data_IF_665424966112
#
_entry.id   IF_665424966112
#
_cell.length_a   1.000
_cell.length_b   1.000
_cell.length_c   1.000
_cell.angle_alpha   90.00
_cell.angle_beta   90.00
_cell.angle_gamma   90.00
#
_symmetry.space_group_name_H-M   'P 1'
#
loop_
_entity.id
_entity.type
_entity.pdbx_description
1 polymer ?
#
# COMPACT_ATOMS: atom_id res chain seq x y z
N UNK A 1 -9.70 -44.30 42.12
CA UNK A 1 -10.20 -43.29 42.91
C UNK A 1 -9.25 -41.81 42.80
N UNK A 2 -8.09 -42.21 43.60
CA UNK A 2 -7.18 -41.01 43.73
C UNK A 2 -6.27 -40.27 42.25
N UNK A 3 -6.23 -41.66 41.03
CA UNK A 3 -5.95 -40.59 39.88
C UNK A 3 -7.51 -40.06 38.78
N UNK A 4 -8.58 -40.24 39.66
CA UNK A 4 -9.39 -39.46 39.01
C UNK A 4 -9.96 -38.59 39.38
N UNK A 5 -9.51 -38.22 41.01
CA UNK A 5 -9.84 -37.51 41.80
C UNK A 5 -8.06 -35.95 41.36
N UNK A 6 -7.35 -36.57 40.97
CA UNK A 6 -6.28 -35.87 40.26
C UNK A 6 -6.29 -35.01 38.34
N UNK A 7 -7.26 -36.19 37.89
CA UNK A 7 -7.22 -35.70 36.84
C UNK A 7 -8.72 -34.60 36.37
N UNK A 8 -9.60 -34.76 37.47
CA UNK A 8 -10.01 -33.56 37.76
C UNK A 8 -9.83 -32.49 38.26
N UNK A 9 -8.63 -32.28 39.11
CA UNK A 9 -7.95 -31.20 39.50
C UNK A 9 -7.38 -30.50 38.61
N UNK A 10 -6.63 -31.18 37.70
CA UNK A 10 -6.17 -30.77 36.68
C UNK A 10 -6.92 -30.12 35.30
N UNK A 11 -8.15 -30.64 35.27
CA UNK A 11 -9.01 -29.98 34.46
C UNK A 11 -9.95 -28.80 35.32
N UNK A 12 -9.73 -28.95 36.36
CA UNK A 12 -10.57 -27.87 36.72
C UNK A 12 -9.34 -26.64 36.90
N UNK A 13 -8.19 -26.96 36.59
CA UNK A 13 -6.81 -25.81 37.28
C UNK A 13 -6.39 -25.24 35.35
N UNK A 14 -6.72 -26.40 34.88
CA UNK A 14 -5.96 -25.55 33.34
C UNK A 14 -7.29 -25.72 32.50
N UNK A 15 -8.52 -26.44 32.92
CA UNK A 15 -9.30 -26.05 32.11
C UNK A 15 -10.10 -24.56 31.40
N UNK A 16 -10.20 -23.95 33.01
CA UNK A 16 -10.79 -22.40 32.48
C UNK A 16 -9.51 -21.89 31.89
N UNK A 17 -7.80 -22.00 32.10
CA UNK A 17 -6.95 -21.67 30.84
C UNK A 17 -7.22 -21.77 29.61
N UNK A 18 -7.76 -22.83 29.28
CA UNK A 18 -7.23 -23.65 28.01
C UNK A 18 -8.87 -23.12 27.46
N UNK A 19 -10.02 -23.15 28.20
CA UNK A 19 -11.06 -22.73 27.59
C UNK A 19 -11.16 -20.80 27.58
N UNK A 20 -10.58 -20.29 27.82
CA UNK A 20 -10.45 -19.30 28.00
C UNK A 20 -9.50 -18.82 26.57
N UNK A 21 -8.20 -19.97 26.46
CA UNK A 21 -7.58 -19.65 25.05
C UNK A 21 -8.58 -19.64 24.08
N UNK A 22 -9.52 -21.25 24.20
CA UNK A 22 -10.48 -21.35 23.15
C UNK A 22 -11.08 -20.17 22.89
N UNK A 23 -11.88 -19.35 23.84
CA UNK A 23 -12.79 -18.38 23.63
C UNK A 23 -12.18 -17.33 23.65
N UNK A 24 -11.01 -16.65 23.78
CA UNK A 24 -10.06 -15.57 23.35
C UNK A 24 -9.70 -15.78 21.95
N UNK A 25 -9.68 -16.88 21.61
CA UNK A 25 -9.56 -17.46 19.77
C UNK A 25 -8.16 -16.97 20.02
N UNK A 26 -7.13 -17.57 20.14
CA UNK A 26 -5.77 -18.19 19.76
C UNK A 26 -5.68 -19.30 18.74
N UNK A 27 -5.32 -18.10 17.47
CA UNK A 27 -5.76 -19.51 16.22
C UNK A 27 -7.34 -19.04 15.71
N UNK A 28 -8.33 -18.22 16.14
CA UNK A 28 -9.44 -17.79 15.11
C UNK A 28 -8.42 -16.79 14.21
N UNK A 29 -9.22 -16.52 12.87
CA UNK A 29 -8.50 -15.45 12.39
C UNK A 29 -9.52 -14.20 12.73
N UNK A 30 -8.99 -13.39 13.87
CA UNK A 30 -9.38 -12.02 14.43
C UNK A 30 -9.68 -11.35 12.99
N UNK A 31 -10.15 -10.76 12.81
CA UNK A 31 -10.44 -10.24 11.41
C UNK A 31 -10.93 -8.61 12.53
N UNK A 32 -9.95 -8.25 12.65
CA UNK A 32 -9.67 -6.41 13.16
C UNK A 32 -10.46 -5.69 12.28
N UNK A 33 -11.45 -4.96 12.27
CA UNK A 33 -11.71 -3.59 11.73
C UNK A 33 -10.81 -2.73 11.19
N UNK A 34 -10.35 -2.99 9.79
CA UNK A 34 -9.59 -1.61 9.33
C UNK A 34 -10.04 -0.49 9.62
N UNK A 35 -9.28 0.21 9.72
CA UNK A 35 -9.14 1.75 9.40
C UNK A 35 -9.98 2.16 8.37
N UNK A 36 -10.67 3.27 8.54
CA UNK A 36 -11.34 3.93 6.82
C UNK A 36 -9.85 4.66 5.92
N UNK A 37 -10.62 4.89 4.89
CA UNK A 37 -9.71 5.67 4.25
C UNK A 37 -10.77 7.17 3.85
N UNK A 38 -10.28 8.33 4.18
CA UNK A 38 -10.30 9.51 3.91
C UNK A 38 -10.12 10.29 2.92
N UNK A 39 -10.95 10.48 1.83
CA UNK A 39 -11.32 10.93 0.98
C UNK A 39 -11.69 12.82 0.76
N UNK A 40 -11.57 13.28 -0.45
CA UNK A 40 -11.82 14.90 -0.21
C UNK A 40 -13.52 14.84 -0.13
N UNK A 41 -14.44 13.83 0.20
CA UNK A 41 -15.88 13.92 -0.07
C UNK A 41 -16.56 13.10 0.74
N UNK A 42 -15.61 11.95 1.44
CA UNK A 42 -16.59 10.99 2.03
C UNK A 42 -15.22 10.30 2.96
N UNK A 43 -15.67 9.24 4.16
CA UNK A 43 -14.75 8.38 4.81
C UNK A 43 -15.68 6.96 4.54
N UNK A 44 -14.70 6.31 3.85
CA UNK A 44 -14.72 4.80 2.72
C UNK A 44 -14.44 3.95 4.02
N UNK A 45 -14.78 2.58 4.25
CA UNK A 45 -14.77 1.56 5.20
C UNK A 45 -13.61 0.35 4.22
N UNK A 46 -13.39 0.81 2.70
CA UNK A 46 -12.63 0.11 1.99
C UNK A 46 -11.64 0.95 0.68
N UNK A 47 -10.43 0.62 0.37
CA UNK A 47 -9.89 1.52 -0.60
C UNK A 47 -10.41 1.62 -1.83
N UNK A 48 -11.87 0.63 -2.49
CA UNK A 48 -12.87 0.79 -3.07
C UNK A 48 -13.58 1.71 -3.09
N UNK A 49 -12.98 3.07 -2.95
CA UNK A 49 -13.42 4.13 -2.98
C UNK A 49 -11.90 5.68 -2.43
N UNK A 50 -11.72 5.70 -3.48
CA UNK A 50 -10.37 6.60 -3.81
C UNK A 50 -9.52 7.42 -2.39
N UNK A 51 -9.03 6.64 -1.56
CA UNK A 51 -8.82 7.05 -0.50
C UNK A 51 -7.71 8.20 -0.93
N UNK A 52 -7.68 9.24 -0.05
CA UNK A 52 -6.66 10.36 -0.46
C UNK A 52 -5.56 10.20 -0.32
N UNK A 53 -4.63 9.60 -1.19
CA UNK A 53 -2.85 9.62 -1.02
C UNK A 53 -2.41 11.05 -1.35
N UNK A 54 -1.47 10.84 -0.15
CA UNK A 54 -0.35 12.21 0.36
C UNK A 54 0.33 11.98 -1.64
N UNK A 55 0.14 13.16 -2.27
CA UNK A 55 1.27 13.33 -3.84
C UNK A 55 2.84 13.30 -2.60
N UNK A 56 3.87 13.46 -3.64
CA UNK A 56 5.30 13.83 -3.67
C UNK A 56 5.37 15.45 -2.70
N UNK A 57 6.39 15.36 -2.21
CA UNK A 57 6.58 16.43 -1.77
C UNK A 57 8.31 16.35 -0.29
N UNK A 58 8.70 17.46 -0.85
CA UNK A 58 9.89 17.60 -0.52
C UNK A 58 10.55 19.17 0.13
N UNK A 59 11.13 19.01 1.18
CA UNK A 59 11.74 20.47 2.07
C UNK A 59 12.96 20.38 2.62
N UNK A 60 13.04 21.11 4.00
CA UNK A 60 13.86 21.04 4.45
C UNK A 60 13.55 21.01 5.76
N UNK A 61 14.37 20.44 6.56
CA UNK A 61 14.16 19.66 8.14
C UNK A 61 14.83 20.93 8.74
N UNK A 62 14.63 20.72 10.42
CA UNK A 62 15.21 21.78 11.21
C UNK A 62 16.95 21.32 11.31
N UNK A 63 17.45 20.55 10.43
CA UNK A 63 18.97 19.69 10.56
C UNK A 63 19.68 20.32 9.57
N UNK A 64 18.81 21.29 8.45
CA UNK A 64 19.06 21.58 7.47
C UNK A 64 19.37 21.09 5.88
N UNK A 65 18.62 19.20 6.41
CA UNK A 65 18.64 18.14 5.45
C UNK A 65 17.16 18.04 4.50
N UNK A 66 17.19 17.57 3.31
CA UNK A 66 16.26 17.42 2.66
C UNK A 66 15.43 15.96 3.75
N UNK A 67 14.12 16.31 3.24
CA UNK A 67 13.40 15.35 3.79
C UNK A 67 11.61 15.87 3.31
N UNK A 68 11.19 14.35 2.84
CA UNK A 68 10.08 14.71 1.94
C UNK A 68 9.33 12.72 2.04
N UNK A 69 8.56 12.86 1.00
CA UNK A 69 7.40 11.63 0.85
C UNK A 69 7.97 10.73 0.98
N UNK A 70 9.40 10.15 0.38
CA UNK A 70 10.10 9.30 -0.01
C UNK A 70 10.55 8.73 1.13
N UNK A 71 11.24 9.49 1.97
CA UNK A 71 11.60 9.02 3.28
C UNK A 71 10.46 8.54 4.37
N UNK A 72 9.28 8.61 4.26
CA UNK A 72 8.05 8.23 4.47
C UNK A 72 8.00 6.87 3.92
N UNK A 73 7.67 6.40 2.86
CA UNK A 73 7.56 5.07 2.80
C UNK A 73 7.51 4.00 3.30
N UNK A 74 6.64 2.96 3.25
CA UNK A 74 6.73 2.15 4.42
C UNK A 74 6.61 2.35 6.16
N UNK A 75 6.20 3.46 6.19
CA UNK A 75 6.30 4.28 7.98
C UNK A 75 4.98 4.71 7.89
N UNK A 76 4.15 4.29 9.57
CA UNK A 76 2.82 4.95 9.79
C UNK A 76 3.58 6.72 9.67
N UNK A 77 2.78 7.65 9.69
CA UNK A 77 3.33 8.71 10.31
C UNK A 77 2.08 9.91 10.35
N UNK A 78 2.61 11.02 11.55
CA UNK A 78 1.36 12.02 11.42
C UNK A 78 1.09 13.24 10.75
N UNK A 79 0.86 13.87 10.02
CA UNK A 79 1.03 14.94 9.78
C UNK A 79 0.48 16.10 10.72
N UNK A 80 1.56 16.78 11.10
CA UNK A 80 1.18 17.71 11.63
C UNK A 80 1.39 19.29 11.25
N UNK A 81 0.51 20.56 11.62
CA UNK A 81 0.84 22.09 10.90
C UNK A 81 0.92 22.70 12.68
N UNK A 82 1.80 23.49 12.33
CA UNK A 82 2.33 24.69 13.40
C UNK A 82 3.23 25.84 13.06
N UNK A 83 2.88 26.82 13.87
CA UNK A 83 3.65 28.18 13.36
C UNK A 83 4.89 28.06 15.13
N UNK A 84 6.07 28.85 15.05
CA UNK A 84 6.52 28.39 16.36
C UNK A 84 6.10 29.75 17.29
N UNK A 85 5.53 30.80 16.36
CA UNK A 85 5.62 32.42 16.90
C UNK A 85 4.12 32.41 17.24
N UNK A 86 3.38 30.84 16.60
CA UNK A 86 1.94 31.13 17.44
C UNK A 86 1.53 30.97 18.46
N UNK A 87 -0.12 31.67 19.15
CA UNK A 87 -0.23 31.14 20.36
C UNK A 87 -0.81 30.04 21.14
N UNK A 88 -0.41 29.14 20.29
CA UNK A 88 -1.07 27.51 20.37
C UNK A 88 0.14 26.60 19.96
N UNK A 89 1.20 27.06 19.51
CA UNK A 89 1.78 26.42 19.37
C UNK A 89 2.63 24.94 20.47
N UNK A 90 3.12 26.03 21.33
CA UNK A 90 3.05 25.03 22.32
C UNK A 90 2.44 24.21 22.70
N UNK A 91 0.53 24.07 22.66
CA UNK A 91 0.55 22.97 22.94
C UNK A 91 -0.22 21.87 22.05
N UNK A 92 0.14 22.28 20.73
CA UNK A 92 -0.01 21.44 20.09
C UNK A 92 1.07 20.48 20.23
N UNK A 93 2.43 21.14 20.10
CA UNK A 93 3.37 20.18 20.08
C UNK A 93 3.54 19.45 21.76
N UNK A 94 2.74 19.39 22.13
CA UNK A 94 2.85 19.08 24.16
C UNK A 94 2.03 17.76 23.65
N UNK A 95 0.93 18.38 23.30
CA UNK A 95 0.63 16.96 22.73
C UNK A 95 0.69 15.66 21.74
N UNK A 96 1.77 15.89 20.54
CA UNK A 96 2.57 14.88 19.91
C UNK A 96 3.45 14.31 21.10
N UNK A 97 3.98 15.04 21.86
CA UNK A 97 4.76 14.06 22.56
C UNK A 97 4.19 13.09 23.30
N UNK A 98 2.80 12.75 23.27
CA UNK A 98 2.56 11.29 23.86
C UNK A 98 2.25 10.43 22.92
N UNK A 99 2.13 10.13 21.36
CA UNK A 99 2.04 9.31 20.85
C UNK A 99 3.87 9.29 20.04
N UNK A 100 4.67 10.26 20.31
CA UNK A 100 6.34 10.35 20.05
C UNK A 100 6.78 9.25 21.17
N UNK A 101 6.31 10.04 22.25
CA UNK A 101 6.70 8.76 23.60
C UNK A 101 6.40 7.55 23.77
N UNK A 102 5.14 7.08 23.28
CA UNK A 102 4.43 6.05 23.43
C UNK A 102 5.14 5.03 22.17
N UNK A 103 5.83 5.84 20.98
CA UNK A 103 6.33 5.61 20.10
C UNK A 103 7.79 5.07 19.93
N UNK A 104 8.47 5.80 20.70
CA UNK A 104 9.79 6.54 20.28
C UNK A 104 10.61 5.10 20.20
N UNK A 105 10.32 3.65 20.86
CA UNK A 105 11.79 3.01 20.36
C UNK A 105 10.86 1.91 19.53
N UNK A 106 9.43 2.05 19.19
CA UNK A 106 9.09 1.51 17.70
C UNK A 106 9.18 2.37 16.34
N UNK A 107 10.00 1.16 15.43
CA UNK A 107 10.26 1.95 14.14
C UNK A 107 9.27 1.46 13.20
N UNK A 108 9.21 2.71 12.11
CA UNK A 108 8.50 2.48 11.38
C UNK A 108 7.19 3.51 11.50
N UNK A 109 7.49 4.50 12.45
CA UNK A 109 6.67 5.17 13.25
C UNK A 109 7.36 7.02 13.19
N UNK A 110 6.79 7.66 12.13
CA UNK A 110 7.08 9.13 12.10
C UNK A 110 6.18 10.08 12.60
N UNK A 111 6.53 11.46 12.99
CA UNK A 111 6.11 12.40 13.10
C UNK A 111 6.55 13.40 12.22
N UNK A 112 5.37 13.99 11.26
CA UNK A 112 6.27 15.31 10.36
C UNK A 112 5.27 16.75 10.74
N UNK A 113 5.76 17.20 11.19
CA UNK A 113 5.42 19.12 11.54
C UNK A 113 5.95 20.27 10.29
N UNK A 114 4.74 20.42 9.92
CA UNK A 114 5.08 21.75 8.75
C UNK A 114 4.58 22.63 9.47
N UNK A 115 5.63 24.09 9.27
CA UNK A 115 5.99 25.47 9.03
C UNK A 115 4.74 26.00 8.60
N UNK A 116 3.70 26.78 9.64
CA UNK A 116 2.83 27.49 8.61
C UNK A 116 3.42 29.12 8.47
N UNK A 117 4.64 29.17 9.51
CA UNK A 117 5.14 30.50 9.02
C UNK A 117 6.62 30.48 8.53
N UNK A 118 6.96 29.46 7.88
CA UNK A 118 8.22 29.11 7.24
C UNK A 118 9.09 30.23 7.20
N UNK A 119 8.93 31.84 6.53
CA UNK A 119 9.64 33.11 6.56
C UNK A 119 10.18 33.16 7.80
N UNK A 120 9.18 33.06 9.46
CA UNK A 120 9.91 33.29 10.24
C UNK A 120 10.76 31.79 10.76
N UNK A 121 10.00 30.40 10.63
CA UNK A 121 10.48 29.74 10.91
C UNK A 121 11.94 28.95 10.16
N UNK A 122 12.80 29.34 10.14
CA UNK A 122 14.33 29.18 9.22
C UNK A 122 14.56 27.79 10.00
N UNK A 123 15.58 26.96 9.09
CA UNK A 123 15.69 25.70 9.94
C UNK A 123 16.71 25.91 11.25
N UNK A 124 17.31 27.22 11.37
CA UNK A 124 18.13 27.39 12.65
C UNK A 124 16.81 27.46 13.80
N UNK A 125 15.73 28.49 13.47
CA UNK A 125 14.72 28.69 14.72
C UNK A 125 13.38 27.58 14.98
N UNK A 126 13.55 26.53 14.12
CA UNK A 126 13.06 25.33 14.11
C UNK A 126 14.01 24.32 15.43
N UNK A 127 15.68 24.04 14.74
CA UNK A 127 16.53 23.88 15.70
C UNK A 127 16.30 23.87 17.21
N UNK A 128 16.27 24.88 17.56
CA UNK A 128 16.35 25.87 18.19
C UNK A 128 14.93 25.72 19.24
N UNK A 129 13.76 25.35 18.65
CA UNK A 129 12.25 25.42 19.12
C UNK A 129 12.14 24.09 19.73
N UNK A 130 13.06 23.23 18.70
CA UNK A 130 13.23 21.57 18.72
C UNK A 130 14.24 21.31 20.54
N UNK A 131 14.78 21.81 20.15
CA UNK A 131 16.10 21.75 21.72
C UNK A 131 15.31 21.86 22.83
N UNK A 132 14.63 22.90 22.34
CA UNK A 132 13.61 23.74 23.96
C UNK A 132 12.92 22.69 24.15
N UNK A 133 11.48 22.19 23.05
CA UNK A 133 10.59 21.31 23.68
C UNK A 133 11.12 20.24 24.05
N UNK A 134 12.45 19.73 23.33
CA UNK A 134 12.54 17.90 23.22
C UNK A 134 13.60 17.25 24.24
N UNK A 135 13.27 18.24 24.94
CA UNK A 135 14.86 18.40 26.50
C UNK A 135 14.85 16.63 27.08
N UNK A 136 13.40 15.87 27.04
CA UNK A 136 13.14 14.47 27.74
C UNK A 136 12.69 13.39 26.77
N UNK A 137 12.91 13.15 25.16
CA UNK A 137 12.68 12.62 24.62
C UNK A 137 13.31 12.15 22.97
N UNK A 138 13.95 13.32 22.65
CA UNK A 138 14.81 12.47 21.42
C UNK A 138 14.92 11.36 20.68
N UNK A 139 14.57 10.65 20.26
CA UNK A 139 15.08 9.61 19.36
C UNK A 139 15.42 10.63 18.00
N UNK A 140 16.95 10.84 17.84
CA UNK A 140 17.08 11.64 16.34
C UNK A 140 16.38 10.65 15.10
N UNK A 141 16.24 11.79 14.17
CA UNK A 141 15.67 11.37 12.96
C UNK A 141 14.20 10.98 12.97
N UNK A 142 12.90 10.27 13.81
CA UNK A 142 11.89 10.22 13.93
C UNK A 142 10.69 11.13 13.82
N UNK A 143 11.67 12.69 14.32
CA UNK A 143 10.49 13.93 14.05
C UNK A 143 11.25 15.02 13.54
N UNK A 144 10.42 15.09 12.46
CA UNK A 144 11.01 16.39 11.23
C UNK A 144 9.91 17.13 11.31
N UNK A 145 10.19 18.20 11.49
CA UNK A 145 10.03 19.64 11.06
C UNK A 145 10.29 20.62 10.21
N UNK A 146 9.18 20.91 9.28
CA UNK A 146 9.55 21.03 7.98
C UNK A 146 9.15 22.66 7.50
N UNK A 147 10.56 22.97 6.78
CA UNK A 147 10.40 24.38 6.73
C UNK A 147 10.96 24.77 5.05
N UNK A 148 10.23 25.88 4.28
CA UNK A 148 10.61 25.43 2.78
C UNK A 148 10.02 27.22 2.09
N UNK A 149 9.85 27.33 0.98
CA UNK A 149 9.36 28.16 0.29
C UNK A 149 8.05 28.25 0.92
N UNK A 150 7.64 29.43 1.21
CA UNK A 150 6.04 29.78 1.49
C UNK A 150 4.81 29.19 0.72
N UNK A 151 5.02 29.63 -0.43
CA UNK A 151 3.59 29.26 -1.58
C UNK A 151 3.49 27.54 -1.77
N UNK A 152 5.29 26.70 -1.72
CA UNK A 152 5.35 25.60 -1.87
C UNK A 152 4.86 24.75 -0.96
N UNK A 153 5.05 24.78 0.12
CA UNK A 153 4.22 24.45 1.84
C UNK A 153 2.36 24.74 1.46
N UNK A 154 2.66 26.18 1.41
CA UNK A 154 1.20 26.25 0.95
C UNK A 154 0.52 25.62 0.30
N UNK A 155 0.65 25.37 -0.74
CA UNK A 155 0.18 24.43 -2.20
C UNK A 155 -0.02 22.74 -1.56
N UNK A 156 1.11 22.55 -0.76
CA UNK A 156 1.40 21.22 -0.37
C UNK A 156 0.16 20.99 0.50
N UNK A 157 -0.16 21.97 1.99
CA UNK A 157 -1.19 22.25 2.75
C UNK A 157 -2.62 21.55 2.14
N UNK A 158 -2.61 22.80 1.00
CA UNK A 158 -3.78 22.47 0.39
C UNK A 158 -4.43 21.18 -0.63
N UNK A 159 -3.50 20.53 -1.13
CA UNK A 159 -3.21 20.12 -1.91
C UNK A 159 -3.50 18.92 -1.92
N UNK A 160 -1.68 18.06 -0.73
CA UNK A 160 -2.02 17.02 -0.44
C UNK A 160 -2.71 16.61 1.18
N UNK A 161 -2.77 17.59 1.68
CA UNK A 161 -3.53 17.45 3.02
C UNK A 161 -5.00 17.73 2.85
N UNK A 162 -5.80 18.33 2.07
CA UNK A 162 -6.76 18.85 2.14
C UNK A 162 -7.24 20.11 2.91
N UNK A 163 -6.32 20.89 2.91
CA UNK A 163 -6.95 22.12 4.54
C UNK A 163 -6.67 23.10 3.57
N UNK A 164 -8.16 23.96 3.89
CA UNK A 164 -7.74 25.68 3.26
C UNK A 164 -7.52 26.16 4.57
N UNK A 165 -5.99 26.87 4.55
CA UNK A 165 -5.92 28.30 4.55
C UNK A 165 -6.71 29.20 5.34
N UNK A 166 -7.04 29.48 6.45
CA UNK A 166 -8.01 30.78 6.58
C UNK A 166 -7.18 32.27 6.69
N UNK A 167 -7.59 32.96 5.53
CA UNK A 167 -6.89 34.14 5.22
C UNK A 167 -7.07 35.25 6.36
N UNK A 168 -7.86 35.24 7.41
CA UNK A 168 -7.95 36.18 8.40
C UNK A 168 -7.02 35.60 9.72
N UNK A 169 -7.07 33.80 9.71
CA UNK A 169 -6.27 33.49 10.70
C UNK A 169 -5.40 32.17 10.04
N UNK A 170 -3.97 32.36 9.44
CA UNK A 170 -3.41 31.25 8.50
C UNK A 170 -2.93 30.98 9.14
N UNK A 171 -2.47 30.53 10.94
CA UNK A 171 -1.63 29.91 11.58
C UNK A 171 -2.91 28.64 12.56
N UNK A 172 -3.93 29.02 12.30
CA UNK A 172 -5.03 28.46 13.05
C UNK A 172 -5.22 26.96 12.29
N UNK A 173 -4.55 26.12 12.47
CA UNK A 173 -4.35 24.60 12.61
C UNK A 173 -4.20 23.85 13.37
N UNK A 174 -5.78 23.44 13.72
CA UNK A 174 -5.62 22.51 15.10
C UNK A 174 -6.16 21.34 14.94
N UNK A 175 -5.60 20.56 13.55
CA UNK A 175 -5.67 19.34 12.80
C UNK A 175 -4.55 18.45 12.29
N UNK A 176 -4.47 17.06 13.19
CA UNK A 176 -3.10 16.77 13.18
C UNK A 176 -4.01 15.43 12.48
N UNK A 177 -3.53 14.78 11.10
CA UNK A 177 -3.70 13.76 10.20
C UNK A 177 -2.71 12.27 10.27
N UNK A 178 -3.37 11.34 10.57
CA UNK A 178 -2.44 10.17 10.65
C UNK A 178 -2.84 9.58 9.18
N UNK A 179 -1.32 9.35 8.36
CA UNK A 179 -1.20 8.50 7.41
C UNK A 179 -0.25 7.48 7.80
N UNK A 180 -0.71 6.01 6.71
CA UNK A 180 -0.61 4.87 7.03
C UNK A 180 1.03 4.68 5.78
N UNK A 181 1.67 3.33 5.74
CA UNK A 181 2.33 3.41 5.39
C UNK A 181 2.63 3.18 4.14
N UNK A 182 1.40 2.93 3.31
CA UNK A 182 1.22 3.53 1.82
C UNK A 182 1.44 4.99 1.36
N UNK A 183 0.96 5.60 2.56
CA UNK A 183 0.63 7.14 1.89
C UNK A 183 -0.88 7.65 2.01
N UNK A 184 -1.63 7.27 2.41
CA UNK A 184 -3.21 7.04 2.48
C UNK A 184 -3.56 7.65 4.03
N UNK A 185 -4.68 8.72 3.86
CA UNK A 185 -5.27 9.47 4.76
C UNK A 185 -5.77 8.12 5.54
N UNK A 186 -5.78 7.65 7.06
CA UNK A 186 -6.78 6.61 7.82
C UNK A 186 -7.33 7.75 9.17
N UNK A 187 -6.94 8.86 9.36
CA UNK A 187 -7.70 9.16 10.40
C UNK A 187 -7.04 10.93 10.55
N UNK A 188 -7.93 11.76 11.19
CA UNK A 188 -7.87 12.91 10.95
C UNK A 188 -8.45 13.49 12.35
N UNK A 189 -7.92 14.10 13.03
CA UNK A 189 -7.85 14.14 14.69
C UNK A 189 -7.89 15.63 14.93
N UNK A 190 -8.94 16.25 16.39
CA UNK A 190 -8.75 17.54 16.77
C UNK A 190 -7.17 17.63 17.44
N UNK A 191 -6.40 18.51 17.43
CA UNK A 191 -4.68 18.59 18.38
C UNK A 191 -5.40 19.16 19.81
N UNK A 192 -6.40 19.73 19.90
CA UNK A 192 -7.25 20.11 21.19
C UNK A 192 -7.73 19.39 21.88
N UNK A 193 -8.49 18.06 21.44
CA UNK A 193 -9.03 17.05 22.32
C UNK A 193 -8.11 15.66 22.44
N UNK A 194 -8.37 15.94 23.88
CA UNK A 194 -7.27 14.80 24.52
C UNK A 194 -8.20 13.32 24.24
N UNK A 195 -9.55 13.45 23.99
CA UNK A 195 -10.50 12.23 23.04
C UNK A 195 -9.36 11.62 21.98
N UNK A 196 -9.44 12.48 21.21
CA UNK A 196 -8.89 12.48 19.66
C UNK A 196 -7.16 12.35 19.72
N UNK A 197 -6.68 12.70 20.48
CA UNK A 197 -5.53 11.79 20.58
C UNK A 197 -5.56 10.27 21.37
N UNK A 198 -6.06 9.78 22.33
CA UNK A 198 -6.53 8.70 22.58
C UNK A 198 -6.81 8.26 21.09
N UNK A 199 -8.20 8.18 20.52
CA UNK A 199 -8.21 7.69 19.41
C UNK A 199 -7.56 7.50 18.64
N UNK A 200 -6.85 8.67 18.09
CA UNK A 200 -5.40 8.74 16.84
C UNK A 200 -4.12 7.32 17.70
N UNK A 201 -3.89 7.39 18.81
CA UNK A 201 -3.17 6.40 19.56
C UNK A 201 -3.76 4.68 19.21
N UNK A 202 -4.96 4.71 19.15
CA UNK A 202 -5.40 3.43 19.39
C UNK A 202 -5.26 3.24 17.73
N UNK A 203 -5.48 4.12 16.62
CA UNK A 203 -5.56 3.87 15.18
C UNK A 203 -4.03 3.43 14.49
N UNK A 204 -3.44 4.41 15.42
CA UNK A 204 -1.57 3.80 15.15
C UNK A 204 -1.39 2.36 15.61
N UNK A 205 -1.77 2.21 16.80
CA UNK A 205 -1.18 1.18 17.43
C UNK A 205 -2.16 -0.31 15.81
N UNK A 206 -3.31 -0.12 15.66
CA UNK A 206 -3.72 -0.53 14.62
C UNK A 206 -2.97 -0.81 13.31
N UNK A 207 -3.07 0.01 12.55
CA UNK A 207 -1.76 0.39 11.69
C UNK A 207 -0.67 -0.26 11.77
N UNK A 208 -0.08 -0.39 12.92
CA UNK A 208 1.71 -1.22 13.34
C UNK A 208 0.99 -2.75 13.68
N UNK A 209 0.11 -2.88 13.77
CA UNK A 209 -0.47 -4.34 13.97
C UNK A 209 -0.52 -4.95 12.14
N UNK A 210 -1.33 -4.09 11.78
CA UNK A 210 -1.32 -4.23 10.06
C UNK A 210 0.15 -4.79 9.48
N UNK A 211 1.04 -3.65 10.10
CA UNK A 211 1.88 -3.99 9.58
C UNK A 211 2.89 -5.01 9.98
N UNK A 212 2.54 -5.50 11.15
CA UNK A 212 3.07 -6.61 12.04
C UNK A 212 2.38 -7.91 11.27
N UNK A 213 1.42 -7.92 11.10
CA UNK A 213 0.73 -9.37 10.26
C UNK A 213 1.15 -9.68 8.99
N UNK A 214 1.56 -8.04 8.02
CA UNK A 214 1.74 -8.68 7.25
C UNK A 214 3.35 -8.91 7.02
N UNK A 215 4.25 -8.64 7.92
CA UNK A 215 5.87 -8.85 8.07
C UNK A 215 5.64 -10.37 8.67
N UNK A 216 4.78 -10.77 9.56
CA UNK A 216 4.94 -12.22 9.63
C UNK A 216 4.00 -13.11 8.72
N UNK A 217 3.52 -12.52 7.67
CA UNK A 217 3.16 -13.40 6.62
C UNK A 217 4.02 -13.23 5.59
N UNK A 218 4.59 -12.61 5.30
CA UNK A 218 5.82 -12.23 4.29
C UNK A 218 7.07 -13.56 4.53
N UNK A 219 7.52 -12.87 6.08
CA UNK A 219 8.31 -14.32 6.75
C UNK A 219 8.58 -15.48 6.13
N UNK A 220 6.96 -16.01 6.49
CA UNK A 220 6.24 -17.38 6.27
C UNK A 220 6.32 -17.80 5.06
N UNK A 221 5.79 -16.68 4.15
CA UNK A 221 5.49 -17.10 2.49
C UNK A 221 7.21 -17.39 1.98
N UNK A 222 8.14 -16.52 2.41
CA UNK A 222 9.56 -16.82 2.45
C UNK A 222 10.65 -17.99 2.99
N UNK A 223 10.00 -18.30 4.18
CA UNK A 223 10.36 -19.82 4.69
C UNK A 223 9.10 -20.75 3.95
N UNK A 224 8.12 -20.84 3.37
CA UNK A 224 7.87 -21.60 2.50
C UNK A 224 8.39 -21.87 1.01
N UNK A 225 8.52 -20.38 0.47
CA UNK A 225 9.56 -20.35 -0.50
C UNK A 225 10.70 -21.46 -0.52
N UNK A 226 11.86 -20.48 0.66
CA UNK A 226 13.19 -21.84 1.19
C UNK A 226 12.86 -23.33 1.28
N UNK A 227 12.05 -23.55 1.92
CA UNK A 227 11.79 -25.08 2.60
C UNK A 227 10.91 -26.31 1.85
N UNK A 228 9.89 -25.24 1.12
CA UNK A 228 8.91 -25.95 0.48
C UNK A 228 9.12 -26.01 -0.92
N UNK A 229 9.63 -25.31 -1.52
CA UNK A 229 10.24 -24.95 -3.41
C UNK A 229 10.14 -26.29 -3.72
N UNK A 230 11.32 -27.25 -3.04
CA UNK A 230 11.63 -28.13 -3.52
C UNK A 230 10.39 -29.44 -3.98
N UNK A 231 9.64 -29.59 -2.77
CA UNK A 231 8.80 -30.67 -2.70
C UNK A 231 7.63 -29.85 -3.61
N UNK A 232 7.08 -29.24 -3.99
CA UNK A 232 6.19 -28.45 -4.48
C UNK A 232 5.92 -28.69 -5.82
N UNK A 233 4.77 -29.50 -6.09
CA UNK A 233 4.36 -29.83 -7.77
C UNK A 233 4.86 -28.47 -8.63
N UNK A 234 5.06 -28.80 -9.49
CA UNK A 234 4.85 -28.12 -10.79
C UNK A 234 3.74 -27.54 -11.03
N UNK A 235 3.40 -26.52 -11.23
CA UNK A 235 2.18 -26.00 -11.67
C UNK A 235 1.47 -26.83 -12.60
N UNK A 236 0.09 -27.11 -13.28
CA UNK A 236 -0.20 -27.98 -14.50
C UNK A 236 -0.46 -27.01 -15.38
N UNK A 237 -0.18 -27.65 -16.41
CA UNK A 237 -0.96 -26.45 -17.84
C UNK A 237 -2.31 -26.74 -18.27
N UNK A 238 -2.64 -25.93 -18.12
CA UNK A 238 -4.71 -25.52 -18.65
C UNK A 238 -4.51 -25.26 -20.02
N UNK A 239 -6.01 -25.08 -20.12
CA UNK A 239 -6.30 -24.69 -21.62
C UNK A 239 -6.53 -26.05 -22.24
N UNK A 240 -6.81 -25.90 -23.33
CA UNK A 240 -7.08 -27.46 -24.53
C UNK A 240 -5.53 -27.73 -24.68
N UNK A 241 -5.43 -28.73 -24.76
CA UNK A 241 -4.01 -29.76 -24.83
C UNK A 241 -3.59 -28.83 -26.33
N UNK A 242 -2.48 -28.45 -26.28
CA UNK A 242 -1.65 -27.88 -27.27
C UNK A 242 -1.98 -25.84 -27.42
N UNK A 243 -2.63 -25.55 -26.19
CA UNK A 243 -2.80 -24.53 -25.75
C UNK A 243 -1.84 -23.47 -25.53
N UNK A 244 -1.31 -22.38 -26.17
CA UNK A 244 -0.46 -21.84 -26.33
C UNK A 244 -0.87 -20.26 -26.28
N UNK A 245 -0.05 -18.75 -26.06
CA UNK A 245 -0.91 -17.77 -26.01
C UNK A 245 -0.52 -16.87 -27.27
N UNK A 246 -1.80 -16.93 -27.81
CA UNK A 246 -1.03 -16.17 -29.71
C UNK A 246 -0.52 -15.22 -29.54
N UNK A 247 0.54 -14.81 -30.78
CA UNK A 247 1.47 -13.81 -30.61
C UNK A 247 0.00 -12.39 -30.86
N UNK A 248 1.02 -11.38 -30.03
CA UNK A 248 0.30 -9.87 -30.00
C UNK A 248 1.46 -8.90 -30.30
N UNK A 249 1.18 -7.67 -30.65
CA UNK A 249 1.28 -6.33 -30.39
C UNK A 249 0.63 -5.18 -30.15
N UNK A 250 0.97 -4.74 -28.68
CA UNK A 250 0.13 -3.69 -28.06
C UNK A 250 1.53 -2.50 -27.77
N UNK A 251 0.62 -1.29 -27.58
CA UNK A 251 1.48 -0.15 -26.90
C UNK A 251 1.70 -0.41 -25.96
N UNK A 252 2.84 0.18 -25.80
CA UNK A 252 2.95 0.42 -23.92
C UNK A 252 3.08 1.74 -23.54
N UNK A 253 2.86 2.29 -22.37
CA UNK A 253 3.06 3.74 -21.71
C UNK A 253 3.74 4.83 -22.56
N UNK A 254 5.07 4.03 -23.32
CA UNK A 254 6.03 5.35 -24.03
C UNK A 254 5.23 4.98 -25.20
N UNK A 255 4.42 4.66 -25.63
CA UNK A 255 4.16 4.34 -27.11
C UNK A 255 5.24 3.71 -27.85
N UNK A 256 5.50 2.88 -26.86
CA UNK A 256 6.75 1.59 -27.65
C UNK A 256 6.10 0.20 -28.10
N UNK A 257 5.67 -0.09 -29.39
CA UNK A 257 5.07 -1.46 -29.37
C UNK A 257 5.94 -2.37 -28.52
N UNK A 258 4.94 -3.39 -28.14
CA UNK A 258 5.44 -4.68 -27.14
C UNK A 258 4.99 -5.77 -27.50
N UNK A 259 5.91 -6.33 -28.13
CA UNK A 259 5.13 -8.33 -28.76
C UNK A 259 5.69 -8.68 -28.09
N UNK A 260 5.42 -10.13 -28.29
CA UNK A 260 5.40 -11.02 -27.97
C UNK A 260 6.84 -11.64 -27.64
N UNK A 261 7.77 -11.23 -28.53
CA UNK A 261 8.98 -11.29 -29.17
C UNK A 261 9.81 -10.78 -27.34
N UNK A 262 9.28 -9.92 -27.18
CA UNK A 262 9.89 -8.90 -26.11
C UNK A 262 9.85 -9.51 -24.78
N UNK A 263 8.86 -10.28 -24.55
CA UNK A 263 8.48 -11.28 -23.51
C UNK A 263 8.76 -12.66 -23.50
N UNK A 264 9.51 -13.38 -24.70
CA UNK A 264 9.76 -14.19 -24.37
C UNK A 264 10.74 -15.12 -23.80
N UNK A 265 10.54 -16.38 -23.25
CA UNK A 265 11.38 -17.06 -22.71
C UNK A 265 11.20 -16.79 -20.87
N UNK A 266 10.69 -15.40 -21.17
CA UNK A 266 10.15 -14.69 -19.32
C UNK A 266 8.81 -15.64 -19.08
N UNK A 267 8.82 -15.72 -17.68
CA UNK A 267 7.36 -15.61 -16.56
C UNK A 267 6.83 -14.73 -16.67
N UNK A 268 5.22 -14.91 -17.48
CA UNK A 268 4.27 -13.58 -17.28
C UNK A 268 3.28 -13.62 -16.23
N UNK A 269 2.84 -13.08 -15.48
CA UNK A 269 1.87 -12.47 -15.09
C UNK A 269 0.90 -11.26 -15.88
N UNK A 270 -0.46 -11.54 -16.50
CA UNK A 270 -1.31 -11.27 -16.61
C UNK A 270 -2.39 -10.82 -16.05
N UNK A 271 -3.19 -9.71 -16.58
CA UNK A 271 -3.85 -8.74 -15.61
C UNK A 271 -4.83 -7.83 -16.75
N UNK A 272 -6.16 -7.64 -16.66
CA UNK A 272 -7.05 -6.76 -17.55
C UNK A 272 -7.54 -5.43 -16.49
N UNK A 273 -6.92 -4.20 -17.46
CA UNK A 273 -7.43 -3.08 -15.92
C UNK A 273 -8.37 -1.78 -17.01
N UNK A 274 -8.42 -1.25 -16.31
CA UNK A 274 -8.37 0.15 -16.74
C UNK A 274 -8.63 1.53 -16.10
N UNK A 275 -8.36 2.62 -16.31
CA UNK A 275 -7.74 3.64 -15.06
C UNK A 275 -8.65 4.07 -14.41
N UNK A 276 -9.93 3.99 -15.35
CA UNK A 276 -11.13 4.34 -13.70
C UNK A 276 -12.27 3.86 -13.72
N UNK A 277 -11.43 2.53 -13.47
CA UNK A 277 -12.45 1.56 -12.95
C UNK A 277 -12.34 1.98 -10.98
N UNK A 278 -13.67 2.42 -10.43
CA UNK A 278 -13.90 2.64 -9.03
C UNK A 278 -13.67 1.58 -7.85
N UNK A 279 -13.98 0.45 -8.32
CA UNK A 279 -13.72 -0.83 -7.30
C UNK A 279 -12.84 -1.34 -7.38
N UNK A 280 -12.70 -2.71 -8.32
CA UNK A 280 -11.58 -3.76 -7.99
C UNK A 280 -10.19 -3.42 -9.04
N UNK A 281 -9.74 -2.93 -9.80
CA UNK A 281 -8.45 -2.52 -10.52
C UNK A 281 -7.89 -2.00 -9.47
N UNK A 282 -7.85 -0.82 -8.33
CA UNK A 282 -7.21 -0.74 -7.35
C UNK A 282 -6.69 -1.78 -6.55
N UNK A 283 -7.00 -2.68 -6.02
CA UNK A 283 -7.25 -3.65 -5.68
C UNK A 283 -6.21 -4.48 -6.23
N UNK A 284 -6.53 -5.09 -7.31
CA UNK A 284 -5.39 -6.03 -8.15
C UNK A 284 -4.27 -5.45 -8.60
N UNK A 285 -4.28 -4.04 -8.52
CA UNK A 285 -3.21 -3.46 -8.89
C UNK A 285 -2.45 -3.21 -7.51
N UNK A 286 -2.92 -2.68 -6.65
CA UNK A 286 -1.80 -2.72 -5.18
C UNK A 286 -1.36 -4.45 -4.72
N UNK A 287 -2.47 -5.76 -5.37
CA UNK A 287 -1.18 -6.86 -5.25
C UNK A 287 -0.09 -7.49 -6.08
N UNK A 288 -0.71 -6.80 -7.36
CA UNK A 288 0.37 -6.56 -8.32
C UNK A 288 1.72 -5.76 -7.82
N UNK A 289 2.00 -4.50 -7.25
CA UNK A 289 2.89 -3.76 -6.70
C UNK A 289 3.43 -4.38 -5.59
N UNK A 290 2.55 -4.98 -4.88
CA UNK A 290 3.02 -6.01 -3.09
C UNK A 290 4.14 -7.25 -4.62
N UNK A 291 3.77 -7.52 -5.47
CA UNK A 291 3.88 -9.02 -6.27
C UNK A 291 5.32 -8.16 -6.40
N UNK A 292 5.54 -6.98 -7.07
CA UNK A 292 6.81 -6.85 -7.55
C UNK A 292 7.91 -6.78 -6.13
N UNK A 293 7.15 -6.15 -5.62
CA UNK A 293 7.98 -5.81 -3.88
C UNK A 293 8.83 -7.01 -3.99
N UNK A 294 8.17 -8.23 -3.35
CA UNK A 294 8.76 -9.21 -3.36
C UNK A 294 9.55 -10.30 -3.99
N UNK A 295 9.16 -10.25 -5.06
CA UNK A 295 10.04 -10.49 -6.51
C UNK A 295 11.60 -9.76 -6.67
N UNK A 296 11.37 -8.39 -6.43
CA UNK A 296 12.39 -7.78 -6.59
C UNK A 296 13.50 -8.25 -4.98
N UNK A 297 12.86 -8.13 -3.95
CA UNK A 297 13.86 -8.40 -2.39
C UNK A 297 13.92 -10.06 -3.11
N UNK A 298 14.06 -11.02 -3.61
CA UNK A 298 14.39 -11.88 -4.03
C UNK A 298 15.45 -12.07 -5.08
N UNK A 299 15.49 -10.75 -5.83
CA UNK A 299 16.49 -10.25 -6.73
C UNK A 299 16.10 -11.17 -8.09
N UNK A 300 14.49 -11.62 -8.32
CA UNK A 300 13.82 -11.35 -9.47
C UNK A 300 13.72 -10.10 -10.48
N UNK A 301 14.59 -10.82 -11.55
CA UNK A 301 14.33 -9.04 -12.49
C UNK A 301 13.44 -9.39 -13.85
N UNK A 302 13.15 -8.36 -14.80
CA UNK A 302 12.74 -8.22 -16.04
C UNK A 302 13.19 -9.16 -16.70
N UNK A 303 14.25 -9.66 -16.55
CA UNK A 303 14.66 -11.07 -17.50
C UNK A 303 14.11 -12.16 -17.20
N UNK A 304 13.62 -12.67 -15.65
CA UNK A 304 12.93 -13.44 -15.18
C UNK A 304 11.60 -13.54 -15.34
N UNK A 305 11.05 -12.74 -15.25
CA UNK A 305 9.80 -11.86 -14.86
C UNK A 305 8.82 -10.91 -15.38
N UNK A 306 7.77 -10.75 -16.15
CA UNK A 306 7.34 -9.69 -16.35
C UNK A 306 5.80 -9.58 -16.46
N UNK A 307 5.52 -8.46 -15.74
CA UNK A 307 4.11 -8.57 -15.11
C UNK A 307 3.46 -7.24 -16.49
N UNK A 308 2.35 -8.28 -17.14
CA UNK A 308 1.34 -7.70 -18.14
C UNK A 308 0.25 -6.49 -18.32
N UNK A 309 -0.52 -6.07 -17.75
CA UNK A 309 -1.94 -5.42 -17.50
C UNK A 309 -2.22 -5.00 -19.16
N UNK A 310 -3.26 -4.98 -19.51
CA UNK A 310 -3.76 -5.11 -20.81
C UNK A 310 -5.02 -4.15 -20.15
N UNK A 311 -5.41 -2.97 -20.98
CA UNK A 311 -6.44 -1.92 -21.11
C UNK A 311 -7.81 -3.05 -21.62
N UNK A 312 -8.78 -2.54 -20.96
CA UNK A 312 -10.14 -3.00 -21.36
C UNK A 312 -10.98 -1.72 -22.22
N UNK A 313 -10.34 -0.32 -21.55
CA UNK A 313 -10.79 0.79 -22.29
C UNK A 313 -9.79 1.95 -23.14
N UNK A 314 -9.14 1.47 -24.07
CA UNK A 314 -8.22 1.63 -24.53
C UNK A 314 -8.30 3.19 -25.26
N UNK A 315 -9.76 3.54 -25.75
CA UNK A 315 -10.44 4.69 -25.98
C UNK A 315 -10.15 5.98 -24.74
N UNK A 316 -10.06 5.61 -23.94
CA UNK A 316 -10.18 6.52 -22.48
C UNK A 316 -8.30 6.31 -21.68
N UNK A 317 -7.95 5.25 -21.89
CA UNK A 317 -7.08 4.99 -21.51
C UNK A 317 -5.34 5.09 -22.50
N UNK A 318 -5.21 6.35 -22.31
CA UNK A 318 -4.31 7.08 -23.05
C UNK A 318 -3.06 6.57 -22.06
N UNK A 319 -1.57 7.12 -23.59
CA UNK A 319 -0.53 6.90 -21.91
C UNK A 319 -0.50 7.67 -21.34
N UNK A 320 -0.80 8.87 -21.09
CA UNK A 320 -1.00 9.95 -20.22
C UNK A 320 -1.32 9.41 -18.62
N UNK A 321 -2.41 8.63 -18.89
CA UNK A 321 -3.40 8.66 -17.75
C UNK A 321 -3.03 6.98 -17.18
N UNK A 322 -2.48 6.48 -18.30
CA UNK A 322 -2.06 5.21 -18.12
C UNK A 322 -0.46 5.50 -16.98
N UNK A 323 0.05 6.57 -17.41
CA UNK A 323 1.09 7.16 -16.78
C UNK A 323 0.83 7.61 -15.21
N UNK A 324 -0.23 8.12 -14.72
CA UNK A 324 -0.65 8.26 -13.68
C UNK A 324 -0.90 7.55 -13.05
N UNK A 325 -1.62 6.49 -13.64
CA UNK A 325 -2.29 5.22 -12.58
C UNK A 325 -1.40 4.26 -12.42
N UNK A 326 0.03 4.27 -12.83
CA UNK A 326 1.48 3.47 -12.85
C UNK A 326 2.14 3.79 -11.32
N UNK A 327 2.32 5.28 -11.55
CA UNK A 327 2.64 6.35 -10.69
C UNK A 327 2.26 5.81 -9.50
N UNK A 328 0.77 5.91 -9.36
CA UNK A 328 -0.44 5.84 -8.45
C UNK A 328 -0.32 4.64 -7.64
N UNK A 329 0.37 4.01 -8.60
CA UNK A 329 0.45 1.80 -7.71
C UNK A 329 2.18 1.91 -7.76
N UNK A 330 2.85 2.66 -7.65
CA UNK A 330 4.57 2.71 -7.71
C UNK A 330 4.85 1.43 -8.24
N UNK A 331 4.11 1.25 -9.78
CA UNK A 331 4.64 0.26 -10.32
C UNK A 331 6.06 0.63 -11.31
N UNK A 332 6.83 -0.76 -11.09
CA UNK A 332 8.61 -0.29 -11.64
C UNK A 332 7.71 -0.80 -13.21
N UNK A 333 7.58 0.29 -13.99
CA UNK A 333 6.92 0.11 -15.83
C UNK A 333 8.47 -0.39 -16.53
N UNK A 334 9.65 -0.76 -16.02
CA UNK A 334 10.46 -1.83 -16.39
C UNK A 334 10.18 -3.67 -16.37
N UNK A 335 9.66 -3.46 -15.50
CA UNK A 335 9.38 -4.97 -15.56
C UNK A 335 7.32 -5.26 -15.53
N UNK A 336 6.80 -4.28 -14.97
CA UNK A 336 5.32 -3.80 -15.00
C UNK A 336 5.34 -3.11 -16.82
N UNK A 337 4.51 -3.73 -17.12
CA UNK A 337 4.32 -3.03 -18.69
C UNK A 337 2.62 -3.10 -18.76
N UNK A 338 1.94 -1.79 -19.05
CA UNK A 338 0.71 -1.30 -19.69
C UNK A 338 0.72 -1.31 -20.53
N UNK A 339 -0.39 -2.42 -20.82
CA UNK A 339 -0.60 -2.14 -23.00
C UNK A 339 -2.10 -1.43 -22.97
N UNK A 340 -2.16 -0.90 -23.74
CA UNK A 340 -3.02 -0.18 -24.82
C UNK A 340 -2.75 -0.61 -26.15
N UNK A 341 -4.49 -0.85 -27.25
CA UNK A 341 -4.16 -0.92 -28.87
C UNK A 341 -5.55 -1.03 -28.93
N UNK A 342 -5.72 -1.61 -30.38
CA UNK A 342 -6.60 -2.32 -30.90
C UNK A 342 -7.61 -2.75 -29.68
N UNK A 343 -9.24 -2.46 -29.79
CA UNK A 343 -9.46 -2.87 -28.68
C UNK A 343 -10.79 -4.32 -29.30
N UNK A 344 -10.51 -4.75 -30.38
CA UNK A 344 -10.78 -6.04 -30.84
C UNK A 344 -9.67 -6.84 -30.63
N UNK A 345 -8.57 -6.69 -30.90
CA UNK A 345 -7.08 -7.35 -30.23
C UNK A 345 -7.07 -7.57 -29.26
N UNK A 346 -7.19 -6.83 -28.30
CA UNK A 346 -7.08 -6.68 -27.04
C UNK A 346 -7.97 -7.49 -26.16
N UNK A 347 -9.52 -7.65 -26.91
CA UNK A 347 -10.47 -8.88 -25.86
C UNK A 347 -10.12 -10.20 -26.37
N UNK A 348 -9.65 -10.26 -27.76
CA UNK A 348 -9.35 -11.10 -28.58
C UNK A 348 -8.27 -12.02 -27.77
N UNK A 349 -7.11 -11.63 -27.58
CA UNK A 349 -6.29 -11.74 -26.48
C UNK A 349 -6.53 -12.41 -25.36
N UNK A 350 -7.39 -11.55 -24.79
CA UNK A 350 -8.27 -11.74 -23.35
C UNK A 350 -8.89 -13.48 -23.66
N UNK A 351 -10.16 -13.29 -23.95
CA UNK A 351 -10.53 -14.48 -24.37
C UNK A 351 -9.32 -15.82 -24.90
N UNK A 352 -9.08 -15.61 -26.18
CA UNK A 352 -8.65 -16.73 -26.95
C UNK A 352 -6.84 -16.94 -26.10
N UNK A 353 -6.03 -16.15 -26.56
CA UNK A 353 -4.70 -15.94 -25.52
C UNK A 353 -4.96 -16.48 -23.93
N UNK A 354 -5.24 -15.23 -23.03
CA UNK A 354 -4.98 -15.79 -22.07
C UNK A 354 -6.69 -16.21 -21.32
N UNK A 355 -7.39 -16.93 -21.65
CA UNK A 355 -8.87 -17.77 -21.07
C UNK A 355 -9.54 -16.77 -19.89
N UNK A 356 -9.10 -15.15 -20.25
CA UNK A 356 -9.82 -14.47 -19.37
C UNK A 356 -11.03 -13.46 -19.97
N UNK A 357 -12.15 -13.17 -19.19
CA UNK A 357 -13.19 -12.45 -19.71
C UNK A 357 -12.92 -10.99 -19.15
N UNK A 358 -13.16 -10.26 -20.71
CA UNK A 358 -12.94 -8.85 -20.32
C UNK A 358 -14.26 -8.39 -21.46
N UNK A 359 -15.54 -7.98 -21.33
CA UNK A 359 -16.65 -7.51 -21.93
C UNK A 359 -17.08 -5.96 -21.23
N UNK A 360 -17.60 -5.60 -21.79
CA UNK A 360 -18.70 -4.41 -21.92
C UNK A 360 -19.87 -4.63 -21.37
N UNK A 361 -20.37 -4.17 -20.46
CA UNK A 361 -21.75 -3.96 -20.10
C UNK A 361 -21.85 -2.55 -19.34
N UNK A 362 -23.55 -2.21 -19.50
CA UNK A 362 -23.77 -0.67 -19.42
C UNK A 362 -24.18 -0.81 -17.66
N UNK A 363 -24.26 -2.46 -17.26
CA UNK A 363 -24.76 -2.30 -15.67
C UNK A 363 -23.30 -2.68 -14.83
N UNK A 364 -22.51 -2.65 -15.21
CA UNK A 364 -21.31 -3.14 -14.49
C UNK A 364 -20.44 -1.86 -13.85
N UNK A 365 -19.82 -1.57 -12.77
CA UNK A 365 -19.41 -0.24 -12.50
C UNK A 365 -18.18 -0.12 -13.32
N UNK A 366 -18.40 1.06 -13.79
CA UNK A 366 -17.21 1.25 -14.75
C UNK A 366 -17.82 1.36 -15.97
N UNK A 367 -18.71 0.11 -16.68
CA UNK A 367 -18.74 -0.05 -17.85
C UNK A 367 -18.35 -1.00 -18.64
N UNK A 368 -17.48 -1.75 -17.21
CA UNK A 368 -16.68 -3.25 -18.19
C UNK A 368 -17.23 -4.38 -17.11
N UNK A 369 -17.40 -5.59 -17.44
CA UNK A 369 -17.06 -6.61 -16.72
C UNK A 369 -15.62 -6.89 -17.20
N UNK A 370 -14.58 -7.14 -16.27
CA UNK A 370 -13.64 -7.79 -16.24
C UNK A 370 -13.49 -8.62 -15.43
N UNK A 371 -12.03 -9.71 -15.54
CA UNK A 371 -11.97 -10.67 -14.60
C UNK A 371 -10.97 -10.06 -13.27
N UNK A 372 -11.42 -10.38 -12.20
CA UNK A 372 -10.43 -10.20 -11.31
C UNK A 372 -9.51 -11.28 -11.04
N UNK A 373 -9.26 -11.93 -12.26
CA UNK A 373 -8.24 -13.23 -12.27
C UNK A 373 -6.96 -12.74 -12.98
N UNK A 374 -5.36 -13.30 -12.05
CA UNK A 374 -4.32 -12.95 -12.46
C UNK A 374 -4.10 -14.02 -13.19
N UNK A 375 -3.49 -14.46 -14.61
CA UNK A 375 -3.32 -15.40 -15.05
C UNK A 375 -1.46 -15.30 -15.38
N UNK A 376 -1.04 -16.65 -14.37
CA UNK A 376 -0.04 -16.79 -14.32
C UNK A 376 0.74 -17.71 -15.73
N UNK A 377 1.60 -17.48 -16.60
CA UNK A 377 2.36 -17.85 -17.93
C UNK A 377 3.39 -18.44 -17.64
N UNK A 378 4.06 -19.39 -18.36
CA UNK A 378 5.55 -19.68 -18.12
C UNK A 378 6.14 -19.52 -19.31
N UNK A 379 7.51 -19.83 -19.05
CA UNK A 379 8.83 -19.57 -19.98
C UNK A 379 8.22 -19.91 -21.69
N UNK A 380 7.37 -21.20 -21.84
CA UNK A 380 7.01 -21.61 -23.23
C UNK A 380 5.95 -21.07 -23.14
N UNK A 381 5.09 -19.97 -23.24
CA UNK A 381 3.93 -19.15 -23.44
C UNK A 381 2.61 -20.21 -22.84
N UNK A 382 2.55 -20.90 -21.98
CA UNK A 382 1.87 -21.99 -21.50
C UNK A 382 1.03 -21.41 -19.89
N UNK A 383 0.04 -21.38 -20.16
CA UNK A 383 -1.39 -20.64 -19.07
C UNK A 383 -0.77 -22.27 -17.74
N UNK A 384 0.08 -21.97 -16.69
CA UNK A 384 0.11 -22.66 -15.50
C UNK A 384 -0.79 -22.59 -14.42
N UNK A 385 -1.75 -21.03 -14.39
CA UNK A 385 -2.18 -21.02 -13.15
C UNK A 385 -3.61 -19.63 -13.06
N UNK A 386 -4.13 -19.76 -12.23
CA UNK A 386 -5.41 -18.42 -12.57
C UNK A 386 -5.65 -18.40 -10.85
N UNK A 387 -5.45 -17.33 -10.56
CA UNK A 387 -5.36 -16.58 -8.80
C UNK A 387 -6.56 -15.69 -8.90
N UNK A 388 -7.23 -15.90 -8.21
CA UNK A 388 -8.27 -14.43 -7.64
C UNK A 388 -6.86 -13.41 -6.89
N UNK A 389 -6.74 -12.07 -8.19
CA UNK A 389 -6.03 -11.12 -7.70
C UNK A 389 -6.82 -10.20 -6.65
N UNK A 390 -8.11 -10.54 -5.89
CA UNK A 390 -8.33 -9.89 -5.16
C UNK A 390 -7.82 -10.62 -3.23
N UNK A 391 -7.46 -11.85 -3.70
CA UNK A 391 -7.32 -12.68 -2.77
C UNK A 391 -6.11 -12.81 -2.43
N UNK A 392 -5.29 -12.20 -1.18
CA UNK A 392 -3.76 -11.93 -0.96
C UNK A 392 -3.33 -13.61 -0.81
N UNK A 393 -3.93 -14.73 -0.14
CA UNK A 393 -3.75 -15.87 0.37
C UNK A 393 -3.28 -16.52 -1.03
N UNK A 394 -4.36 -16.68 -2.44
CA UNK A 394 -3.63 -16.93 -4.10
C UNK A 394 -3.00 -16.17 -4.73
N UNK A 395 -2.47 -15.28 -4.27
CA UNK A 395 -1.62 -14.35 -5.10
C UNK A 395 -0.18 -14.45 -4.35
N UNK A 396 -0.10 -15.28 -2.47
CA UNK A 396 0.92 -15.55 -2.31
C UNK A 396 1.12 -17.20 -3.10
N UNK A 397 -0.04 -17.89 -3.09
CA UNK A 397 0.25 -19.18 -3.77
C UNK A 397 0.57 -19.05 -5.47
N UNK A 398 0.40 -17.74 -6.55
CA UNK A 398 1.00 -17.43 -7.34
C UNK A 398 2.18 -17.45 -7.19
N UNK A 399 3.35 -16.53 -6.26
CA UNK A 399 4.22 -16.19 -5.77
C UNK A 399 5.16 -17.20 -5.50
N UNK A 400 4.65 -18.12 -4.94
CA UNK A 400 5.51 -19.75 -4.98
C UNK A 400 5.35 -20.78 -6.35
N UNK A 401 4.24 -20.38 -7.05
CA UNK A 401 4.55 -21.12 -8.23
C UNK A 401 5.29 -20.41 -9.17
N UNK A 402 5.23 -19.23 -8.97
CA UNK A 402 5.93 -18.66 -10.00
C UNK A 402 7.82 -19.07 -9.77
N UNK A 403 7.85 -18.88 -8.33
CA UNK A 403 9.98 -19.55 -7.55
C UNK A 403 9.91 -21.19 -8.25
N UNK A 404 8.38 -21.55 -8.08
CA UNK A 404 8.91 -23.05 -8.96
C UNK A 404 8.86 -23.11 -10.35
N UNK A 405 8.06 -21.94 -11.62
CA UNK A 405 8.66 -22.13 -12.52
C UNK A 405 10.10 -21.26 -12.80
N UNK A 406 10.32 -20.67 -11.96
CA UNK A 406 12.14 -20.33 -11.95
C UNK A 406 13.45 -21.49 -11.91
N UNK A 407 12.91 -22.43 -10.76
CA UNK A 407 13.89 -23.52 -11.37
C UNK A 407 13.71 -24.81 -12.21
N UNK A 408 12.63 -24.60 -12.88
CA UNK A 408 12.59 -25.72 -14.34
C UNK A 408 13.23 -24.85 -15.28
#
# INVERSE_FOLDING_TARGET
MKALKRLALILIIAGPCVICILILGVGMEHKFKTLPYYTSERIADTVEANGHLVGKFEFVNQNSQKFGSKDLLGSVWIAAFFSTGGEHAGNATKQLLWPNFRYRDVEGINIVCFSLDPEHDTPEVLKEYVDLTTRYNSVDDKWQFLTGEKSAIDNCIADQFLIKRDSEDPDNISTFLLIDKDGYIRGIYDAISENALRDATEDIALLRKEMDNEEYRLRKLFEDIDSQNEYRPTPPVLGMPGHTVPPFAFLSIDSIEVTNRDVEGKIKIVDYFFTHCPTICPVLSSQLARTQEILADRGITNEDLIILSHSVDPIRDTPERIDEYAKMMNADTTQWKFLTGNKEDLYEQAKEGYLLTALENDTAAGGFFHSDIFALIDKEDKIRGMYDGTSTAEVDEMILDIHKLLDE
#
